data_IF_531434913554
#
_entry.id   IF_531434913554
#
_cell.length_a   1.000
_cell.length_b   1.000
_cell.length_c   1.000
_cell.angle_alpha   90.00
_cell.angle_beta   90.00
_cell.angle_gamma   90.00
#
_symmetry.space_group_name_H-M   'P 1'
#
loop_
_entity.id
_entity.type
_entity.pdbx_description
1 polymer ?
#
# COMPACT_ATOMS: atom_id res chain seq x y z
N UNK A 1 19.21 10.39 18.82
CA UNK A 1 19.77 9.35 18.54
C UNK A 1 19.26 8.09 19.42
N UNK A 2 18.37 7.70 19.58
CA UNK A 2 17.32 6.73 20.05
C UNK A 2 16.88 6.15 18.54
N UNK A 3 16.60 6.96 17.45
CA UNK A 3 15.84 6.52 16.57
C UNK A 3 16.49 5.59 15.57
N UNK A 4 17.86 5.56 15.35
CA UNK A 4 18.76 5.57 14.85
C UNK A 4 19.06 4.32 15.46
N UNK A 5 19.48 3.60 16.89
CA UNK A 5 19.18 1.87 17.18
C UNK A 5 17.89 1.19 16.24
N UNK A 6 16.56 1.60 16.92
CA UNK A 6 15.41 1.01 16.41
C UNK A 6 15.51 0.93 15.16
N UNK A 7 16.05 1.48 13.97
CA UNK A 7 16.20 1.50 12.79
C UNK A 7 16.87 0.42 11.99
N UNK A 8 17.84 -0.42 12.90
CA UNK A 8 18.86 -1.56 12.85
C UNK A 8 17.51 -2.85 13.00
N UNK A 9 16.33 -2.91 13.54
CA UNK A 9 15.49 -3.91 14.09
C UNK A 9 13.98 -3.59 13.08
N UNK A 10 14.41 -2.68 11.95
CA UNK A 10 12.91 -2.44 11.44
C UNK A 10 13.12 -3.14 10.13
N UNK A 11 11.62 -4.04 10.54
CA UNK A 11 11.20 -4.64 9.41
C UNK A 11 11.81 -4.38 7.93
N UNK A 12 12.26 -4.96 7.11
CA UNK A 12 12.50 -4.89 5.35
C UNK A 12 11.07 -5.30 4.79
N UNK A 13 10.43 -4.48 4.55
CA UNK A 13 9.08 -4.84 3.62
C UNK A 13 9.65 -5.04 1.88
N UNK A 14 9.08 -5.83 1.26
CA UNK A 14 9.13 -5.70 -0.19
C UNK A 14 7.97 -5.89 -0.63
N UNK A 15 8.17 -4.73 -1.69
CA UNK A 15 6.52 -4.18 -2.07
C UNK A 15 6.23 -4.25 -3.32
N UNK A 16 5.82 -5.13 -4.32
CA UNK A 16 5.70 -5.59 -5.41
C UNK A 16 3.81 -5.24 -5.84
N UNK A 17 3.70 -4.24 -6.98
CA UNK A 17 2.54 -3.59 -7.33
C UNK A 17 2.55 -4.03 -8.77
N UNK A 18 1.21 -4.32 -8.90
CA UNK A 18 0.62 -4.65 -10.40
C UNK A 18 -0.68 -4.01 -10.64
N UNK A 19 -1.32 -4.09 -11.65
CA UNK A 19 -3.01 -3.32 -11.62
C UNK A 19 -3.81 -4.20 -10.85
N UNK A 20 -3.33 -5.83 -10.90
CA UNK A 20 -4.75 -6.24 -10.21
C UNK A 20 -4.00 -7.07 -9.00
N UNK A 21 -2.94 -6.59 -8.57
CA UNK A 21 -2.52 -7.66 -7.32
C UNK A 21 -1.35 -6.42 -6.32
N UNK A 22 -1.53 -6.18 -5.18
CA UNK A 22 -0.47 -6.23 -4.58
C UNK A 22 0.20 -6.94 -3.47
N UNK A 23 1.36 -7.55 -3.65
CA UNK A 23 1.97 -8.33 -2.90
C UNK A 23 3.43 -7.13 -2.13
N UNK A 24 3.12 -7.60 -0.67
CA UNK A 24 4.13 -7.12 0.54
C UNK A 24 4.73 -7.92 0.93
N UNK A 25 5.92 -8.72 0.96
CA UNK A 25 6.85 -9.10 2.05
C UNK A 25 8.12 -8.71 2.68
N UNK A 26 7.73 -9.20 4.02
CA UNK A 26 8.27 -9.27 4.79
C UNK A 26 9.59 -10.37 4.77
N UNK A 27 10.98 -9.70 4.46
CA UNK A 27 12.09 -10.29 4.16
C UNK A 27 12.54 -11.22 4.95
N UNK A 28 12.64 -10.63 6.34
CA UNK A 28 12.71 -10.97 7.53
C UNK A 28 12.23 -12.57 8.37
N UNK A 29 10.89 -12.14 8.43
CA UNK A 29 9.96 -13.38 8.66
C UNK A 29 9.18 -14.03 8.00
N UNK A 30 9.18 -13.55 6.37
CA UNK A 30 8.71 -14.23 5.27
C UNK A 30 7.76 -14.44 5.35
N UNK A 31 6.61 -13.69 5.74
CA UNK A 31 4.95 -13.31 6.11
C UNK A 31 5.08 -12.37 4.80
N UNK A 32 3.30 -12.90 3.67
CA UNK A 32 3.26 -12.09 2.60
C UNK A 32 2.14 -11.60 2.94
N UNK A 33 1.41 -10.65 2.51
CA UNK A 33 0.76 -9.96 2.02
C UNK A 33 0.06 -9.81 0.70
N UNK A 34 -0.69 -10.82 0.20
CA UNK A 34 -0.92 -10.95 -1.54
C UNK A 34 -2.26 -10.97 -2.08
N UNK A 35 -2.83 -9.83 -2.16
CA UNK A 35 -4.78 -9.23 -2.35
C UNK A 35 -4.46 -8.70 -3.81
N UNK A 36 -5.72 -8.47 -4.13
CA UNK A 36 -6.42 -7.41 -5.30
C UNK A 36 -5.99 -6.36 -4.75
N UNK A 37 -5.89 -5.44 -4.95
CA UNK A 37 -5.67 -3.86 -4.52
C UNK A 37 -7.39 -3.17 -4.70
N UNK A 38 -7.97 -3.67 -4.41
CA UNK A 38 -9.31 -3.14 -4.30
C UNK A 38 -9.53 -2.44 -3.13
N UNK A 39 -9.91 -1.24 -2.80
CA UNK A 39 -10.36 -0.66 -1.81
C UNK A 39 -12.09 -0.40 -1.29
N UNK A 40 -12.68 -0.62 -0.82
CA UNK A 40 -13.98 -0.76 -0.62
C UNK A 40 -14.31 0.63 0.58
N UNK A 41 -15.09 1.50 -0.45
CA UNK A 41 -15.42 2.63 0.54
C UNK A 41 -17.15 2.71 0.87
N UNK A 42 -17.35 2.69 2.32
CA UNK A 42 -18.55 3.51 2.62
C UNK A 42 -19.07 4.83 2.51
N UNK A 43 -20.07 4.84 1.68
CA UNK A 43 -20.57 6.85 1.88
C UNK A 43 -21.84 6.81 2.87
N UNK A 44 -21.50 7.44 3.47
CA UNK A 44 -22.52 7.93 4.59
C UNK A 44 -23.21 9.45 3.63
N UNK A 45 -24.16 9.61 4.97
CA UNK A 45 -25.53 10.47 4.30
C UNK A 45 -24.96 11.76 3.76
N UNK A 46 -24.12 12.00 4.94
CA UNK A 46 -23.55 13.35 5.42
C UNK A 46 -22.39 13.47 4.41
N UNK A 47 -21.82 12.52 3.48
CA UNK A 47 -20.76 12.71 2.38
C UNK A 47 -19.39 12.44 3.06
N UNK A 48 -19.21 11.51 4.27
CA UNK A 48 -18.34 11.09 5.31
C UNK A 48 -18.02 9.78 4.44
N UNK A 49 -16.70 9.15 4.27
CA UNK A 49 -16.03 8.21 3.78
C UNK A 49 -15.36 7.66 4.51
N UNK A 50 -15.58 6.07 4.79
CA UNK A 50 -14.81 5.01 5.68
C UNK A 50 -14.19 4.52 4.71
N UNK A 51 -13.06 3.08 4.75
CA UNK A 51 -12.83 2.22 4.35
C UNK A 51 -13.79 1.24 5.10
N UNK A 52 -14.62 0.31 4.33
CA UNK A 52 -15.17 -1.21 5.45
C UNK A 52 -14.88 -2.47 4.55
N UNK A 53 -13.88 -2.37 3.70
CA UNK A 53 -13.06 -3.22 3.24
C UNK A 53 -12.08 -3.34 2.58
N UNK A 54 -10.98 -4.47 1.97
CA UNK A 54 -9.96 -4.41 1.46
C UNK A 54 -9.63 -5.66 0.61
N UNK A 55 -9.68 -5.93 -0.41
CA UNK A 55 -8.81 -7.19 -1.48
C UNK A 55 -9.96 -7.79 -1.92
N UNK A 56 -9.80 -8.59 -3.07
CA UNK A 56 -10.62 -9.27 -3.43
C UNK A 56 -12.19 -10.17 -3.28
N UNK A 57 -11.80 -10.28 -1.73
CA UNK A 57 -13.40 -10.87 -1.12
C UNK A 57 -14.17 -9.77 -0.99
N UNK A 58 -13.47 -8.43 -0.25
CA UNK A 58 -13.97 -7.43 0.17
C UNK A 58 -14.86 -7.09 -0.87
N UNK A 59 -14.70 -6.79 -2.44
CA UNK A 59 -14.74 -6.67 -3.62
C UNK A 59 -15.86 -7.53 -4.52
N UNK A 60 -16.16 -8.69 -4.03
CA UNK A 60 -16.92 -9.73 -4.31
C UNK A 60 -18.20 -9.25 -3.85
N UNK A 61 -18.17 -8.66 -2.26
CA UNK A 61 -19.40 -8.71 -1.29
C UNK A 61 -19.63 -7.41 -1.53
N UNK A 62 -19.33 -6.49 -2.41
CA UNK A 62 -20.16 -5.01 -2.53
C UNK A 62 -21.29 -4.65 -1.63
N UNK A 63 -21.42 -3.71 -1.05
CA UNK A 63 -22.92 -3.61 -0.99
C UNK A 63 -23.38 -1.97 -1.72
N UNK A 64 -25.14 -2.32 -1.34
CA UNK A 64 -25.07 -0.92 -2.32
C UNK A 64 -24.86 0.49 -1.80
N UNK A 65 -24.58 0.86 -0.87
CA UNK A 65 -23.49 2.04 -0.42
C UNK A 65 -22.57 2.25 -0.34
N UNK A 66 -21.95 1.32 -1.15
CA UNK A 66 -20.42 1.07 -1.17
C UNK A 66 -20.26 1.02 -1.95
N UNK A 67 -18.57 1.60 -2.86
CA UNK A 67 -17.83 1.90 -3.85
C UNK A 67 -16.03 0.93 -4.36
N UNK A 68 -16.14 0.43 -4.90
CA UNK A 68 -14.54 -0.44 -4.95
C UNK A 68 -14.13 0.88 -5.85
N UNK A 69 -12.62 0.91 -5.22
CA UNK A 69 -11.61 2.05 -5.92
C UNK A 69 -10.39 0.79 -6.15
N UNK A 70 -9.90 1.29 -7.30
CA UNK A 70 -8.15 0.33 -7.41
C UNK A 70 -7.63 0.97 -7.75
N UNK A 71 -6.35 1.75 -6.58
CA UNK A 71 -5.42 3.32 -6.77
C UNK A 71 -4.56 2.62 -7.86
N UNK A 72 -4.21 1.79 -8.55
CA UNK A 72 -3.08 1.46 -9.04
C UNK A 72 -3.65 1.02 -10.69
N UNK A 73 -4.72 1.43 -10.91
CA UNK A 73 -5.26 1.28 -11.98
C UNK A 73 -5.65 2.03 -12.61
N UNK A 74 -4.81 2.84 -14.12
CA UNK A 74 -4.56 3.87 -14.87
C UNK A 74 -3.74 3.71 -15.77
N UNK A 75 -4.37 3.86 -17.52
CA UNK A 75 -4.30 3.15 -19.03
C UNK A 75 -2.51 3.70 -18.88
N UNK A 76 -2.06 4.55 -18.18
CA UNK A 76 -0.31 4.77 -18.62
C UNK A 76 0.76 4.96 -17.46
N UNK A 77 0.04 4.84 -15.98
CA UNK A 77 0.82 4.62 -15.16
C UNK A 77 0.38 3.72 -13.59
N UNK A 78 0.97 3.21 -13.21
CA UNK A 78 0.52 2.40 -12.01
C UNK A 78 -0.21 2.97 -10.51
N UNK A 79 -0.94 4.41 -10.93
CA UNK A 79 -1.58 5.47 -10.08
C UNK A 79 -2.88 5.86 -10.65
N UNK A 80 -3.75 5.59 -9.90
CA UNK A 80 -4.74 6.51 -10.33
C UNK A 80 -5.52 7.06 -8.95
N UNK A 81 -5.18 6.94 -7.97
CA UNK A 81 -5.49 7.44 -6.61
C UNK A 81 -4.76 7.24 -5.78
N UNK A 82 -3.97 8.20 -5.19
CA UNK A 82 -2.78 8.38 -3.92
C UNK A 82 -3.53 7.83 -2.97
N UNK A 83 -4.53 8.82 -2.22
CA UNK A 83 -4.68 8.73 -0.72
C UNK A 83 -5.01 7.07 -1.16
N UNK A 84 -6.09 6.55 -1.62
CA UNK A 84 -6.34 4.92 -1.64
C UNK A 84 -5.60 4.31 -1.46
N UNK A 85 -4.19 4.02 -2.55
CA UNK A 85 -2.99 3.80 -2.22
C UNK A 85 -2.12 3.56 -1.42
N UNK A 86 -2.36 4.97 -0.32
CA UNK A 86 -1.45 4.67 0.79
C UNK A 86 -2.13 4.13 2.10
N UNK A 87 -3.58 4.54 1.96
CA UNK A 87 -4.60 3.49 2.68
C UNK A 87 -4.38 2.13 2.91
N UNK A 88 -4.04 1.77 0.98
CA UNK A 88 -3.91 -0.42 1.19
C UNK A 88 -2.62 -0.62 1.60
N UNK A 89 -1.79 0.60 1.41
CA UNK A 89 -0.39 0.03 2.14
C UNK A 89 -0.25 0.22 3.48
N UNK A 90 -0.88 1.43 4.21
CA UNK A 90 -0.95 1.17 5.39
C UNK A 90 -1.83 -0.38 6.11
N UNK A 91 -2.55 -0.48 5.43
CA UNK A 91 -3.66 -2.10 5.92
C UNK A 91 -2.30 -2.94 5.76
N UNK A 92 -1.90 -2.65 4.34
CA UNK A 92 -0.79 -4.34 4.31
C UNK A 92 0.47 -4.16 4.77
N UNK A 93 1.03 -2.81 5.77
CA UNK A 93 1.65 -2.93 6.30
C UNK A 93 1.75 -3.08 7.82
N UNK A 94 0.33 -2.59 8.48
CA UNK A 94 -0.46 -3.17 9.88
C UNK A 94 -0.42 -4.65 9.84
N UNK A 95 -0.85 -5.15 8.43
CA UNK A 95 -1.27 -6.84 8.69
C UNK A 95 0.31 -7.42 8.99
N UNK A 96 1.06 -7.30 8.12
CA UNK A 96 2.85 -7.86 8.69
C UNK A 96 3.37 -7.42 9.78
N UNK A 97 2.35 -6.55 10.55
CA UNK A 97 3.24 -6.02 11.70
C UNK A 97 2.94 -7.25 12.85
N UNK A 98 3.80 -7.53 13.59
CA UNK A 98 3.42 -7.85 15.15
C UNK A 98 3.18 -7.46 16.04
N UNK A 99 3.49 -6.34 15.98
CA UNK A 99 3.45 -5.10 16.92
C UNK A 99 1.60 -4.26 17.07
N UNK A 100 0.87 -4.98 17.08
CA UNK A 100 -0.89 -4.56 16.80
C UNK A 100 -0.87 -2.83 17.15
N UNK A 101 -0.39 -2.53 18.09
CA UNK A 101 -0.64 -1.24 18.83
C UNK A 101 0.32 0.07 18.73
N UNK A 102 1.13 -0.34 17.75
CA UNK A 102 2.25 0.81 16.98
C UNK A 102 2.31 0.98 15.86
N UNK A 103 2.48 2.14 15.32
CA UNK A 103 2.07 2.41 13.60
C UNK A 103 3.60 1.78 13.48
N UNK A 104 3.22 0.77 11.97
CA UNK A 104 4.91 0.07 12.01
C UNK A 104 5.78 1.29 11.12
N UNK A 105 6.93 1.07 11.38
CA UNK A 105 7.85 1.76 10.94
C UNK A 105 9.11 1.02 9.36
N UNK A 106 8.55 0.42 8.39
CA UNK A 106 9.44 -0.72 8.01
C UNK A 106 10.17 0.33 7.45
N UNK A 107 11.56 -0.70 6.84
CA UNK A 107 12.11 -0.38 5.66
C UNK A 107 11.88 -0.43 4.22
N UNK A 108 11.29 -0.10 3.00
CA UNK A 108 10.13 -0.05 1.73
C UNK A 108 11.26 -0.48 0.82
N UNK A 109 11.57 -1.66 -0.09
CA UNK A 109 11.74 -1.71 -1.60
C UNK A 109 10.51 -1.54 -2.23
N UNK A 110 10.54 -0.49 -2.97
CA UNK A 110 9.17 -0.51 -3.86
C UNK A 110 9.57 -1.29 -5.11
N UNK A 111 8.89 -2.30 -5.95
CA UNK A 111 9.21 -2.52 -7.50
C UNK A 111 7.29 -2.13 -8.15
N UNK A 112 7.16 -1.42 -9.03
CA UNK A 112 6.56 -1.15 -9.78
C UNK A 112 6.30 -2.48 -10.82
N UNK A 113 5.03 -3.22 -10.76
CA UNK A 113 5.78 -4.52 -11.80
C UNK A 113 5.65 -4.18 -13.26
N UNK A 114 4.83 -3.33 -13.77
CA UNK A 114 3.95 -2.86 -14.69
C UNK A 114 4.15 -1.69 -14.91
N UNK A 115 3.89 -0.84 -16.77
CA UNK A 115 3.69 0.34 -16.90
C UNK A 115 5.37 1.21 -17.13
N UNK A 116 6.23 0.45 -16.62
CA UNK A 116 7.57 0.78 -16.70
C UNK A 116 8.65 0.70 -18.18
N UNK A 117 7.84 1.04 -18.88
CA UNK A 117 8.35 1.09 -20.15
C UNK A 117 8.73 2.46 -20.33
N UNK A 118 10.19 2.51 -20.35
CA UNK A 118 11.21 3.57 -20.44
C UNK A 118 12.18 3.70 -19.29
N UNK A 119 11.22 2.89 -18.41
CA UNK A 119 11.76 3.55 -16.98
C UNK A 119 10.88 4.62 -15.84
N UNK A 120 10.96 4.22 -14.77
CA UNK A 120 10.38 5.22 -14.09
C UNK A 120 10.58 6.84 -14.16
N UNK A 121 9.88 7.55 -14.72
CA UNK A 121 9.87 9.35 -14.03
C UNK A 121 10.33 9.57 -12.92
N UNK A 122 10.92 10.91 -12.92
CA UNK A 122 11.19 11.44 -11.47
C UNK A 122 10.02 11.49 -10.62
N UNK A 123 8.47 11.92 -11.35
CA UNK A 123 7.32 12.55 -10.76
C UNK A 123 6.72 10.82 -10.54
N UNK A 124 6.97 9.75 -10.93
CA UNK A 124 6.12 8.45 -10.62
C UNK A 124 7.46 8.10 -9.59
N UNK A 125 8.53 7.76 -9.49
CA UNK A 125 9.39 7.62 -8.45
C UNK A 125 9.57 8.35 -7.18
N UNK A 126 8.84 9.80 -7.26
CA UNK A 126 8.18 10.14 -6.09
C UNK A 126 7.09 10.05 -5.36
N UNK A 127 6.32 9.69 -6.43
CA UNK A 127 5.18 9.38 -5.96
C UNK A 127 5.07 7.81 -5.23
N UNK A 128 5.72 6.80 -5.73
CA UNK A 128 6.05 5.64 -4.83
C UNK A 128 6.87 6.03 -3.89
N UNK A 129 7.37 6.53 -3.67
CA UNK A 129 8.06 7.05 -2.27
C UNK A 129 7.83 7.59 -1.64
N UNK A 130 6.83 8.75 -1.71
CA UNK A 130 5.88 9.51 -0.97
C UNK A 130 4.23 8.61 0.03
N UNK A 131 4.58 7.52 -1.47
CA UNK A 131 3.24 6.63 -1.13
C UNK A 131 3.45 5.58 0.32
N UNK A 132 4.73 5.18 0.03
CA UNK A 132 5.44 4.11 0.87
C UNK A 132 5.28 4.96 2.47
N UNK A 133 6.04 6.28 2.45
CA UNK A 133 6.49 7.29 3.51
C UNK A 133 5.04 7.51 4.19
N UNK A 134 3.90 7.86 3.22
CA UNK A 134 2.40 7.80 3.98
C UNK A 134 2.11 7.04 4.53
N UNK A 135 2.46 5.97 4.11
CA UNK A 135 2.07 4.13 4.65
C UNK A 135 2.91 3.76 5.91
N UNK A 136 4.09 4.52 6.14
CA UNK A 136 4.62 4.59 7.90
C UNK A 136 6.27 4.27 7.32
N UNK A 137 6.61 4.25 5.89
CA UNK A 137 8.38 4.02 5.89
C UNK A 137 9.21 5.01 6.69
N UNK A 138 9.83 4.33 6.71
CA UNK A 138 11.19 5.05 7.63
C UNK A 138 12.22 5.47 7.06
N UNK A 139 12.47 4.35 5.38
CA UNK A 139 13.48 4.71 4.42
C UNK A 139 12.74 3.70 3.34
N UNK A 140 12.70 4.64 2.30
CA UNK A 140 12.54 3.87 1.00
C UNK A 140 13.57 3.67 -0.23
N UNK A 141 13.74 2.32 -0.94
CA UNK A 141 14.32 2.18 -2.06
C UNK A 141 13.34 1.80 -3.48
N UNK A 142 13.24 2.20 -4.49
CA UNK A 142 13.04 2.02 -5.66
C UNK A 142 14.04 0.97 -7.07
#
# INVERSE_FOLDING_TARGET
>A
MLTRILSHFASVLYVQIWENRLKVTDISTGEVFDDAPYVIIKIFDKGEKIISGIGSIANQHLASNEISVNPFSHPRVLFSDFYVGEKLLQYAFTKLSNIKSLRPRPKVIIHPMEKTEGGLTMIEKRAFRELAVGAGAIEVKL
#
